data_IF_040938692487
#
_entry.id   IF_040938692487
#
_cell.length_a   1.000
_cell.length_b   1.000
_cell.length_c   1.000
_cell.angle_alpha   90.00
_cell.angle_beta   90.00
_cell.angle_gamma   90.00
#
_symmetry.space_group_name_H-M   'P 1'
#
loop_
_entity.id
_entity.type
_entity.pdbx_description
1 polymer ?
#
# COMPACT_ATOMS: atom_id res chain seq x y z
N UNK A 1 -5.50 3.86 8.88
CA UNK A 1 -6.09 3.48 10.00
C UNK A 1 -7.59 4.34 10.36
N UNK A 2 -8.39 3.37 10.88
CA UNK A 2 -9.70 4.25 11.56
C UNK A 2 -9.67 4.82 12.60
N UNK A 3 -10.11 6.20 12.44
CA UNK A 3 -10.35 6.57 13.42
C UNK A 3 -11.61 6.64 14.60
N UNK A 4 -12.69 6.47 13.28
CA UNK A 4 -14.11 6.61 13.75
C UNK A 4 -14.89 5.73 12.95
N UNK A 5 -16.17 4.92 13.44
CA UNK A 5 -16.86 4.21 12.49
C UNK A 5 -15.85 3.04 12.05
N UNK A 6 -16.58 2.47 10.94
CA UNK A 6 -16.61 0.93 10.52
C UNK A 6 -16.23 0.97 9.05
N UNK A 7 -15.30 0.85 8.29
CA UNK A 7 -15.24 0.35 7.00
C UNK A 7 -15.01 -0.93 6.38
N UNK A 8 -15.36 -1.45 5.13
CA UNK A 8 -15.35 -2.33 4.72
C UNK A 8 -13.99 -2.10 3.41
N UNK A 9 -12.58 -2.90 3.86
CA UNK A 9 -11.78 -2.80 2.16
C UNK A 9 -11.53 -4.02 1.56
N UNK A 10 -11.65 -3.31 0.17
CA UNK A 10 -11.08 -4.52 -0.81
C UNK A 10 -9.94 -4.44 -0.90
N UNK A 11 -9.00 -5.53 -0.78
CA UNK A 11 -7.41 -5.63 -0.70
C UNK A 11 -7.01 -7.11 -1.89
N UNK A 12 -7.01 -6.53 -2.95
CA UNK A 12 -6.89 -7.54 -4.46
C UNK A 12 -8.05 -8.33 -4.26
N UNK A 13 -8.23 -9.74 -3.84
CA UNK A 13 -9.33 -10.25 -4.25
C UNK A 13 -10.13 -10.88 -2.02
N UNK A 14 -9.53 -10.25 -1.12
CA UNK A 14 -9.10 -10.53 -0.23
C UNK A 14 -10.55 -8.79 0.40
N UNK A 15 -11.26 -9.59 1.27
CA UNK A 15 -12.13 -8.33 2.24
C UNK A 15 -12.20 -8.56 3.57
N UNK A 16 -11.70 -7.20 4.18
CA UNK A 16 -11.56 -7.04 5.74
C UNK A 16 -12.96 -5.86 5.90
N UNK A 17 -13.47 -6.56 6.87
CA UNK A 17 -14.10 -5.29 8.04
C UNK A 17 -13.52 -4.27 9.40
N UNK A 18 -13.03 -3.69 8.91
CA UNK A 18 -12.47 -2.65 9.77
C UNK A 18 -12.92 -1.53 10.41
N UNK A 19 -12.94 -1.91 11.99
CA UNK A 19 -13.60 -0.96 12.89
C UNK A 19 -12.53 0.27 13.93
N UNK A 20 -12.70 1.21 14.43
CA UNK A 20 -12.03 1.86 15.67
C UNK A 20 -11.03 1.52 15.87
N UNK A 21 -9.87 2.25 15.75
CA UNK A 21 -8.46 1.94 16.36
C UNK A 21 -8.21 0.79 15.54
N UNK A 22 -8.32 -0.05 14.45
CA UNK A 22 -7.43 -1.14 13.53
C UNK A 22 -7.35 -0.07 12.33
N UNK A 23 -6.02 -0.89 11.93
CA UNK A 23 -5.17 -0.23 10.65
C UNK A 23 -4.99 -1.20 9.62
N UNK A 24 -4.10 -0.55 8.69
CA UNK A 24 -3.79 -1.59 7.49
C UNK A 24 -2.74 -1.42 6.78
N UNK A 25 -1.84 -2.07 6.60
CA UNK A 25 -0.96 -1.74 5.44
C UNK A 25 -1.42 -2.34 3.91
N UNK A 26 -1.55 -1.55 3.16
CA UNK A 26 -0.94 -2.44 1.59
C UNK A 26 0.12 -2.10 0.95
N UNK A 27 0.49 -3.01 0.55
CA UNK A 27 1.28 -3.52 -0.29
C UNK A 27 1.71 -2.54 -1.66
N UNK A 28 2.84 -2.35 -2.37
CA UNK A 28 3.14 -1.75 -4.08
C UNK A 28 1.93 -2.64 -4.26
N UNK A 29 1.60 -1.39 -5.56
CA UNK A 29 0.50 -2.06 -7.03
C UNK A 29 -0.42 -3.15 -6.25
N UNK A 30 -0.63 -3.21 -4.99
CA UNK A 30 -2.24 -3.83 -4.83
C UNK A 30 -3.15 -3.04 -4.95
N UNK A 31 -4.22 -3.57 -5.91
CA UNK A 31 -5.45 -2.88 -6.10
C UNK A 31 -6.34 -2.67 -5.00
N UNK A 32 -7.04 -1.89 -4.75
CA UNK A 32 -7.38 -1.63 -3.56
C UNK A 32 -8.21 -0.58 -3.16
N UNK A 33 -10.02 -0.69 -2.67
CA UNK A 33 -10.85 0.47 -2.08
C UNK A 33 -11.44 0.09 -1.03
N UNK A 34 -12.25 1.20 -0.21
CA UNK A 34 -12.98 0.96 0.77
C UNK A 34 -14.28 2.14 0.36
N UNK A 35 -14.93 1.45 1.32
CA UNK A 35 -16.32 1.77 1.52
C UNK A 35 -17.10 1.64 3.01
N UNK A 36 -17.87 3.07 3.13
CA UNK A 36 -18.47 2.81 4.77
C UNK A 36 -19.93 3.18 4.71
N UNK A 37 -20.86 1.79 5.08
CA UNK A 37 -22.54 2.52 4.44
C UNK A 37 -22.61 3.41 5.52
N UNK A 38 -22.13 3.74 6.82
CA UNK A 38 -21.90 5.18 7.84
C UNK A 38 -20.99 6.17 7.98
N UNK A 39 -21.16 7.02 8.78
CA UNK A 39 -19.94 7.69 8.70
C UNK A 39 -18.99 6.99 9.40
N UNK A 40 -17.83 7.54 8.64
CA UNK A 40 -16.40 6.86 8.68
C UNK A 40 -15.33 8.00 8.69
N UNK A 41 -14.03 7.93 9.89
CA UNK A 41 -13.04 8.71 9.44
C UNK A 41 -12.01 7.75 9.00
N UNK A 42 -11.11 7.98 8.40
CA UNK A 42 -10.06 6.69 7.22
C UNK A 42 -9.04 7.54 6.89
N UNK A 43 -8.59 8.08 7.83
CA UNK A 43 -6.92 8.78 7.32
C UNK A 43 -5.87 8.11 6.93
N UNK A 44 -5.25 8.46 5.68
CA UNK A 44 -4.75 7.83 5.59
C UNK A 44 -2.94 8.42 4.41
N UNK A 45 -1.96 8.19 4.51
CA UNK A 45 -0.92 8.48 4.04
C UNK A 45 -0.61 7.60 2.50
N UNK A 46 0.19 7.83 1.64
CA UNK A 46 0.71 6.90 0.38
C UNK A 46 2.46 7.95 0.34
N UNK A 47 3.13 6.87 0.41
CA UNK A 47 4.51 7.43 0.43
C UNK A 47 5.23 6.79 -1.39
N UNK A 48 6.08 6.90 -2.00
CA UNK A 48 6.98 6.35 -2.56
C UNK A 48 7.92 5.92 -1.63
N UNK A 49 8.45 4.18 -2.08
CA UNK A 49 9.30 3.56 -1.68
C UNK A 49 10.59 3.97 -1.49
N UNK A 50 11.18 4.99 -2.55
CA UNK A 50 12.07 5.91 -2.78
C UNK A 50 12.58 6.85 -1.78
N UNK A 51 10.99 7.62 -0.98
CA UNK A 51 11.11 8.55 0.17
C UNK A 51 11.79 7.99 1.20
N UNK A 52 11.58 6.74 2.06
CA UNK A 52 12.61 6.11 3.12
C UNK A 52 14.33 6.12 2.54
N UNK A 53 14.54 5.70 1.37
CA UNK A 53 15.70 5.70 0.73
C UNK A 53 16.19 5.60 -0.99
N UNK A 54 16.86 6.15 -0.94
CA UNK A 54 17.77 6.33 -2.49
C UNK A 54 17.54 4.72 -3.17
N UNK A 55 16.62 4.86 -4.38
CA UNK A 55 16.93 3.22 -5.04
C UNK A 55 17.78 2.33 -5.57
N UNK A 56 18.85 2.92 -5.44
CA UNK A 56 20.52 2.84 -5.86
C UNK A 56 21.40 2.11 -4.17
N UNK A 57 20.72 2.78 -3.47
CA UNK A 57 21.41 2.27 -1.97
C UNK A 57 20.84 1.30 -1.09
N UNK A 58 22.22 0.92 -0.80
CA UNK A 58 22.21 -0.54 0.09
C UNK A 58 20.87 -0.45 0.97
N UNK A 59 20.39 -0.06 1.68
CA UNK A 59 19.27 0.77 2.65
C UNK A 59 17.69 -0.51 1.69
N UNK A 60 17.77 0.67 0.54
CA UNK A 60 16.82 0.05 0.39
C UNK A 60 16.66 -1.09 -0.40
N UNK A 61 18.18 -1.52 -1.57
CA UNK A 61 18.21 -3.16 -1.79
C UNK A 61 17.88 -4.24 -0.51
N UNK A 62 18.35 -4.25 0.23
CA UNK A 62 18.53 -4.99 1.36
C UNK A 62 17.15 -4.89 2.25
N UNK A 63 16.54 -3.75 2.49
CA UNK A 63 15.41 -3.46 3.38
C UNK A 63 13.76 -3.16 2.56
N UNK A 64 13.86 -2.56 1.71
CA UNK A 64 12.82 -1.50 1.12
C UNK A 64 12.39 -2.53 0.29
N UNK A 65 13.16 -3.03 -0.94
CA UNK A 65 12.43 -3.66 -2.11
C UNK A 65 12.65 -5.26 -1.88
N UNK A 66 12.53 -5.84 -1.35
CA UNK A 66 12.04 -7.57 -0.51
C UNK A 66 10.69 -6.98 0.00
N UNK A 67 10.28 -6.21 0.77
CA UNK A 67 8.94 -5.76 1.34
C UNK A 67 7.90 -5.74 0.29
N UNK A 68 8.32 -5.04 -0.78
CA UNK A 68 7.58 -4.38 -1.75
C UNK A 68 6.98 -5.55 -3.17
N UNK A 69 8.94 -6.68 -2.89
CA UNK A 69 8.53 -7.62 -4.44
C UNK A 69 7.62 -8.76 -3.42
N UNK A 70 7.38 -9.46 -1.99
CA UNK A 70 6.75 -10.07 -1.48
C UNK A 70 5.47 -9.95 -1.84
N UNK A 71 5.14 -11.56 -1.39
CA UNK A 71 3.58 -11.74 -1.83
C UNK A 71 2.61 -11.47 -0.33
N UNK A 72 3.16 -10.32 0.11
CA UNK A 72 2.29 -10.06 1.06
C UNK A 72 1.91 -9.06 0.49
N UNK A 73 0.19 -9.13 0.38
CA UNK A 73 -0.90 -7.77 -0.56
C UNK A 73 -0.73 -7.16 0.74
N UNK A 74 -1.54 -7.22 2.28
CA UNK A 74 -1.80 -6.19 3.13
C UNK A 74 -1.43 -7.17 4.32
N UNK A 75 -0.59 -6.39 5.55
CA UNK A 75 -1.47 -6.65 6.86
C UNK A 75 -2.37 -5.63 7.59
N UNK A 76 -3.01 -6.30 8.33
CA UNK A 76 -4.09 -5.28 9.33
C UNK A 76 -3.10 -5.40 10.46
N UNK A 77 -3.83 -4.71 11.09
CA UNK A 77 -3.20 -4.18 12.73
C UNK A 77 -4.35 -4.29 13.63
N UNK A 78 -4.17 -4.39 14.71
CA UNK A 78 -5.05 -4.85 15.81
C UNK A 78 -4.37 -4.25 16.60
N UNK A 79 -4.85 -3.77 17.89
CA UNK A 79 -4.25 -2.90 19.29
C UNK A 79 -3.86 -4.17 20.37
N UNK A 80 -4.19 -5.72 20.33
CA UNK A 80 -4.34 -6.86 20.90
C UNK A 80 -2.54 -7.30 20.80
N UNK A 81 -2.37 -7.28 19.75
CA UNK A 81 -0.62 -7.61 19.53
C UNK A 81 0.37 -6.39 19.41
N UNK A 82 1.06 -6.41 20.36
CA UNK A 82 1.88 -5.69 20.88
C UNK A 82 2.94 -4.75 19.73
N UNK A 83 3.30 -5.29 19.29
CA UNK A 83 3.95 -4.56 17.85
C UNK A 83 2.89 -4.09 16.65
N UNK A 84 1.70 -4.70 16.85
CA UNK A 84 0.92 -3.69 15.59
C UNK A 84 0.21 -2.64 16.46
N UNK A 85 0.10 -2.81 17.84
CA UNK A 85 0.02 -1.55 18.22
C UNK A 85 1.24 -0.42 18.12
N UNK A 86 1.65 -1.21 18.41
CA UNK A 86 3.42 0.50 17.93
C UNK A 86 2.96 1.00 16.49
N UNK A 87 2.98 -0.05 15.86
CA UNK A 87 2.67 0.68 13.99
C UNK A 87 1.47 1.63 14.02
N UNK A 88 -0.15 1.36 14.40
CA UNK A 88 -0.84 2.01 14.74
C UNK A 88 -0.60 3.16 15.46
N UNK A 89 0.63 3.51 16.21
CA UNK A 89 0.80 4.77 16.88
C UNK A 89 1.81 5.41 16.21
N UNK A 90 2.66 4.69 15.88
CA UNK A 90 3.46 5.17 14.32
C UNK A 90 2.76 6.07 13.08
N UNK A 91 1.89 5.10 13.14
CA UNK A 91 0.64 5.77 11.84
C UNK A 91 -0.27 7.06 12.30
N UNK A 92 -0.50 7.02 13.37
CA UNK A 92 -1.18 8.33 13.94
C UNK A 92 0.01 9.67 14.33
N UNK A 93 1.47 9.23 14.98
CA UNK A 93 2.03 10.09 14.53
C UNK A 93 2.68 10.38 13.18
N UNK A 94 2.32 10.22 12.35
CA UNK A 94 3.16 10.19 11.12
C UNK A 94 1.75 11.41 10.45
N UNK A 95 0.31 10.94 11.05
CA UNK A 95 -0.84 11.94 10.28
C UNK A 95 -0.51 12.90 11.05
N UNK A 96 -0.36 13.12 11.99
CA UNK A 96 -0.22 14.59 13.14
C UNK A 96 0.94 15.28 12.88
N UNK A 97 2.28 14.35 12.21
CA UNK A 97 3.50 15.41 11.95
C UNK A 97 2.85 16.30 10.56
N UNK A 98 1.53 15.90 9.69
CA UNK A 98 1.53 16.51 8.70
C UNK A 98 0.64 18.32 9.07
N UNK A 99 0.60 18.19 10.39
CA UNK A 99 0.35 18.93 11.02
C UNK A 99 1.25 20.30 11.50
N UNK A 100 2.35 19.92 11.07
CA UNK A 100 3.37 20.86 11.56
C UNK A 100 3.95 21.39 10.26
N UNK A 101 4.41 23.11 10.37
CA UNK A 101 4.94 23.72 9.65
C UNK A 101 6.38 23.56 9.15
N UNK A 102 7.02 23.31 10.56
CA UNK A 102 8.53 23.80 10.63
C UNK A 102 9.61 22.19 10.27
N UNK A 103 8.83 21.44 10.55
CA UNK A 103 10.00 20.14 10.48
C UNK A 103 9.01 18.65 9.83
N UNK A 104 7.81 18.71 9.39
CA UNK A 104 7.19 17.90 8.69
C UNK A 104 7.78 16.79 8.02
N UNK A 105 8.43 17.36 6.96
CA UNK A 105 9.50 16.49 6.06
C UNK A 105 10.19 15.48 6.67
N UNK A 106 10.96 15.66 7.97
CA UNK A 106 11.87 14.89 8.45
C UNK A 106 11.52 14.26 9.64
N UNK A 107 10.85 14.86 10.22
CA UNK A 107 9.67 13.87 11.38
C UNK A 107 8.87 13.03 10.67
N UNK A 108 8.31 12.79 9.62
CA UNK A 108 7.34 12.01 8.93
C UNK A 108 8.87 11.02 8.21
N UNK A 109 10.32 11.34 7.86
CA UNK A 109 10.83 10.68 7.01
C UNK A 109 10.96 9.30 8.84
N UNK A 110 11.44 10.39 9.80
CA UNK A 110 11.98 9.37 10.53
C UNK A 110 10.72 8.13 11.02
N UNK A 111 9.91 8.59 11.09
CA UNK A 111 9.03 7.90 11.56
C UNK A 111 8.38 6.98 10.81
N UNK A 112 8.43 7.51 9.52
CA UNK A 112 7.68 6.32 8.56
C UNK A 112 9.05 5.27 8.19
N UNK A 113 10.47 5.87 8.69
CA UNK A 113 11.81 4.55 8.33
C UNK A 113 11.39 3.70 10.07
N UNK A 114 10.84 3.87 11.02
CA UNK A 114 10.46 3.33 12.26
C UNK A 114 9.63 2.02 12.08
N UNK A 115 8.07 2.71 11.13
CA UNK A 115 7.43 2.15 10.61
C UNK A 115 7.72 1.07 9.82
N UNK A 116 8.98 0.86 8.74
CA UNK A 116 9.25 0.58 7.79
C UNK A 116 9.96 -0.88 8.68
N UNK A 117 10.64 -0.06 9.29
CA UNK A 117 11.59 -0.95 10.18
C UNK A 117 10.76 -2.39 11.22
N UNK A 118 9.65 -2.29 12.09
CA UNK A 118 8.94 -2.45 12.63
C UNK A 118 8.21 -3.42 11.39
N UNK A 119 7.98 -3.05 10.09
CA UNK A 119 7.30 -3.78 9.51
C UNK A 119 8.31 -5.24 9.10
N UNK A 120 9.40 -4.52 8.43
CA UNK A 120 10.65 -5.67 8.24
C UNK A 120 10.66 -6.47 9.27
N UNK A 121 10.84 -6.53 10.68
CA UNK A 121 11.44 -7.21 11.66
C UNK A 121 9.96 -8.33 11.70
N UNK A 122 8.85 -7.96 11.83
CA UNK A 122 7.90 -9.25 12.12
C UNK A 122 7.27 -9.21 10.70
N UNK A 123 8.19 -9.51 9.74
CA UNK A 123 7.94 -10.09 8.12
C UNK A 123 8.36 -11.29 8.45
N UNK A 124 8.39 -12.47 8.13
CA UNK A 124 8.70 -13.98 8.20
C UNK A 124 10.03 -13.55 6.81
N UNK A 125 10.93 -14.06 7.27
CA UNK A 125 12.19 -13.94 6.24
C UNK A 125 11.66 -15.05 5.18
N UNK A 126 11.10 -15.80 5.41
CA UNK A 126 10.76 -17.11 4.14
C UNK A 126 9.78 -16.07 3.64
N UNK A 127 8.83 -15.33 4.13
CA UNK A 127 8.06 -14.49 2.68
C UNK A 127 8.31 -13.27 2.42
N UNK A 128 9.60 -13.07 2.71
CA UNK A 128 10.44 -11.77 2.20
C UNK A 128 11.17 -12.73 0.73
N UNK A 129 11.62 -13.53 0.76
CA UNK A 129 11.99 -14.34 -0.06
C UNK A 129 11.20 -14.57 -1.32
N UNK A 130 9.76 -14.72 -1.15
CA UNK A 130 8.70 -15.11 -1.92
C UNK A 130 8.62 -14.29 -2.72
N UNK A 131 9.47 -14.04 -3.98
CA UNK A 131 9.27 -12.76 -4.87
C UNK A 131 7.60 -12.98 -5.23
N UNK A 132 6.53 -11.75 -5.55
CA UNK A 132 5.08 -11.95 -6.18
C UNK A 132 5.83 -12.33 -8.02
N UNK A 133 4.63 -13.41 -8.37
CA UNK A 133 4.76 -13.52 -9.64
C UNK A 133 3.79 -12.63 -10.23
N UNK A 134 4.97 -11.95 -11.28
CA UNK A 134 3.61 -10.60 -12.08
C UNK A 134 3.36 -11.47 -12.97
N UNK A 135 2.23 -12.69 -13.23
CA UNK A 135 1.82 -13.03 -13.96
C UNK A 135 0.80 -13.38 -13.79
N UNK A 136 -0.48 -13.27 -15.02
CA UNK A 136 -1.43 -13.49 -15.81
C UNK A 136 -2.54 -13.67 -14.69
N UNK A 137 -2.52 -13.03 -13.42
CA UNK A 137 -3.88 -12.84 -12.50
C UNK A 137 -4.62 -11.25 -13.21
N UNK A 138 -5.71 -11.61 -13.26
CA UNK A 138 -6.71 -10.47 -13.43
C UNK A 138 -6.03 -9.11 -12.77
N UNK A 139 -5.45 -9.18 -11.69
CA UNK A 139 -5.01 -8.01 -11.08
C UNK A 139 -3.46 -7.53 -12.06
N UNK A 140 -2.43 -8.23 -12.09
CA UNK A 140 -1.50 -7.68 -12.90
C UNK A 140 -2.15 -7.15 -14.61
N UNK A 141 -3.32 -7.80 -15.12
CA UNK A 141 -3.52 -7.51 -16.22
C UNK A 141 -4.42 -5.95 -16.10
N UNK A 142 -5.34 -5.63 -15.18
CA UNK A 142 -5.64 -4.53 -14.30
C UNK A 142 -4.62 -3.67 -14.13
N UNK A 143 -3.31 -3.70 -13.45
CA UNK A 143 -2.25 -2.99 -13.33
C UNK A 143 -1.59 -2.65 -14.71
N UNK A 144 -1.44 -3.55 -15.96
CA UNK A 144 -1.19 -3.23 -17.19
C UNK A 144 -1.80 -1.95 -18.01
N UNK A 145 -3.03 -2.21 -18.07
CA UNK A 145 -4.30 -1.35 -18.40
C UNK A 145 -4.11 0.36 -17.98
N UNK A 146 -3.98 -0.05 -16.23
CA UNK A 146 -4.20 1.26 -15.72
C UNK A 146 -2.31 1.94 -16.01
N UNK A 147 -0.89 1.07 -16.17
CA UNK A 147 -0.29 1.62 -16.06
C UNK A 147 -0.14 2.55 -17.71
N UNK A 148 -0.85 1.75 -18.86
CA UNK A 148 -0.90 2.24 -20.13
C UNK A 148 -1.38 3.12 -19.92
N UNK A 149 -2.97 3.65 -19.49
CA UNK A 149 -3.64 4.94 -19.48
C UNK A 149 -2.31 5.76 -18.76
N UNK A 150 -2.19 5.72 -17.80
CA UNK A 150 -1.29 6.79 -17.17
C UNK A 150 -0.38 7.02 -17.58
N UNK A 151 0.51 6.73 -18.71
CA UNK A 151 1.40 6.61 -19.60
C UNK A 151 0.91 7.80 -20.91
N UNK A 152 -0.23 7.36 -21.44
CA UNK A 152 -0.74 8.05 -22.22
C UNK A 152 -1.89 8.92 -22.52
N UNK A 153 -2.51 8.82 -20.84
CA UNK A 153 -3.52 9.75 -21.06
C UNK A 153 -3.85 11.03 -21.74
N UNK A 154 -2.92 11.51 -22.70
CA UNK A 154 -2.53 13.17 -23.16
C UNK A 154 -3.01 12.62 -24.63
N UNK A 155 -3.06 11.18 -24.47
CA UNK A 155 -3.56 10.93 -26.23
C UNK A 155 -4.73 10.30 -26.42
N UNK A 156 -5.40 10.13 -27.46
CA UNK A 156 -7.14 9.47 -27.60
C UNK A 156 -6.79 7.89 -27.58
N UNK A 157 -7.13 7.22 -26.43
CA UNK A 157 -6.73 6.16 -26.04
C UNK A 157 -8.30 5.52 -26.17
N UNK A 158 -7.95 4.60 -26.98
CA UNK A 158 -9.49 3.19 -26.96
C UNK A 158 -9.33 2.34 -26.43
N UNK A 159 -10.36 1.57 -26.25
CA UNK A 159 -10.47 0.49 -24.96
C UNK A 159 -10.08 -0.73 -25.67
N UNK A 160 -9.76 -1.25 -27.19
CA UNK A 160 -8.46 -1.94 -28.02
C UNK A 160 -7.22 -1.17 -27.40
N UNK A 161 -6.69 -0.48 -27.51
CA UNK A 161 -5.10 -0.11 -26.82
C UNK A 161 -5.45 -0.51 -25.64
N UNK A 162 -6.13 -0.28 -24.63
CA UNK A 162 -5.65 -0.74 -23.03
C UNK A 162 -5.90 -2.30 -22.82
N UNK A 163 -7.03 -3.10 -23.79
CA UNK A 163 -7.10 -4.13 -23.79
C UNK A 163 -6.39 -5.16 -24.09
N UNK A 164 -5.71 -4.65 -25.70
CA UNK A 164 -4.21 -5.11 -26.24
C UNK A 164 -2.95 -5.15 -25.15
N UNK A 165 -2.71 -4.46 -24.04
CA UNK A 165 -1.50 -3.99 -23.35
C UNK A 165 -1.83 -5.27 -22.38
N UNK A 166 -2.94 -5.67 -21.72
CA UNK A 166 -3.02 -6.84 -20.94
C UNK A 166 -3.48 -8.00 -21.30
N UNK A 167 -3.78 -8.00 -22.77
CA UNK A 167 -3.74 -9.45 -23.62
C UNK A 167 -4.76 -9.86 -23.18
N UNK A 168 -6.01 -8.84 -23.24
CA UNK A 168 -7.79 -9.21 -23.16
C UNK A 168 -8.32 -9.09 -24.19
N UNK A 169 -9.61 -9.81 -23.82
CA UNK A 169 -10.55 -8.88 -24.85
C UNK A 169 -11.18 -7.47 -24.47
N UNK A 170 -11.35 -6.62 -25.86
CA UNK A 170 -12.26 -5.43 -24.85
C UNK A 170 -13.63 -5.82 -24.03
N UNK A 171 -13.98 -6.96 -24.13
CA UNK A 171 -14.97 -7.17 -23.43
C UNK A 171 -14.76 -7.22 -21.84
N UNK A 172 -13.31 -7.69 -21.76
CA UNK A 172 -12.92 -8.33 -20.30
C UNK A 172 -11.94 -6.53 -19.83
N UNK A 173 -11.54 -5.87 -20.60
CA UNK A 173 -11.08 -4.59 -20.29
C UNK A 173 -12.54 -3.36 -19.56
#
# INVERSE_FOLDING_TARGET
CVQEGTATFWVGEKQFSLGQGTGIFINSKILHRYFSEGHAIVPNFVLKPTFLAPADSLIYKKYIAPIQACKVDCIVFCREIKWQAEALELMQKILKAQESDKDRELVTLFLTQELWHLLYLHMDSEVLQKKRENTASSQGRTQLMMQYIHQNFRQNLTLEDIAGQAMVSKRTA
#
